data_IF_863621385444
#
_entry.id   IF_863621385444
#
_cell.length_a   1.000
_cell.length_b   1.000
_cell.length_c   1.000
_cell.angle_alpha   90.00
_cell.angle_beta   90.00
_cell.angle_gamma   90.00
#
_symmetry.space_group_name_H-M   'P 1'
#
loop_
_entity.id
_entity.type
_entity.pdbx_description
1 polymer ?
#
# COMPACT_ATOMS: atom_id res chain seq x y z
N UNK A 1 -50.17 14.19 16.43
CA UNK A 1 -49.97 12.66 15.65
C UNK A 1 -48.99 12.74 14.62
N UNK A 2 -50.17 12.86 13.60
CA UNK A 2 -49.71 12.99 12.41
C UNK A 2 -48.70 13.73 11.93
N UNK A 3 -48.74 15.01 12.31
CA UNK A 3 -47.57 15.86 12.37
C UNK A 3 -45.84 15.84 12.39
N UNK A 4 -45.77 15.06 13.79
CA UNK A 4 -44.90 14.60 14.54
C UNK A 4 -44.34 13.23 13.29
N UNK A 5 -45.32 12.35 13.18
CA UNK A 5 -44.88 11.19 11.80
C UNK A 5 -43.96 11.79 10.89
N UNK A 6 -44.78 12.70 10.05
CA UNK A 6 -44.43 13.71 9.16
C UNK A 6 -42.65 13.99 9.34
N UNK A 7 -42.48 14.76 10.81
CA UNK A 7 -41.25 15.51 10.57
C UNK A 7 -39.92 14.36 11.25
N UNK A 8 -40.76 13.19 12.03
CA UNK A 8 -40.17 12.30 11.96
C UNK A 8 -39.47 11.25 10.66
N UNK A 9 -40.45 10.94 9.71
CA UNK A 9 -39.98 10.60 8.45
C UNK A 9 -39.03 11.39 7.55
N UNK A 10 -39.17 13.24 7.34
CA UNK A 10 -38.72 14.01 6.91
C UNK A 10 -37.07 14.47 7.29
N UNK A 11 -36.91 13.92 8.91
CA UNK A 11 -35.52 13.79 9.30
C UNK A 11 -34.67 12.87 9.00
N UNK A 12 -35.52 11.68 8.96
CA UNK A 12 -35.21 10.23 8.30
C UNK A 12 -34.38 10.19 6.89
N UNK A 13 -35.37 10.84 6.19
CA UNK A 13 -35.02 11.16 4.65
C UNK A 13 -33.78 11.89 4.53
N UNK A 14 -33.49 13.08 5.16
CA UNK A 14 -32.47 13.91 5.44
C UNK A 14 -31.23 12.91 5.71
N UNK A 15 -31.23 12.55 6.94
CA UNK A 15 -30.23 11.64 7.36
C UNK A 15 -29.58 11.20 6.36
N UNK A 16 -30.49 10.03 5.60
CA UNK A 16 -30.19 8.91 4.56
C UNK A 16 -29.55 9.15 3.68
N UNK A 17 -30.21 10.17 3.03
CA UNK A 17 -29.42 11.19 1.90
C UNK A 17 -28.33 11.52 2.10
N UNK A 18 -28.28 12.40 3.40
CA UNK A 18 -26.57 12.99 3.96
C UNK A 18 -25.70 11.60 3.90
N UNK A 19 -25.97 10.80 4.75
CA UNK A 19 -25.43 9.61 4.91
C UNK A 19 -24.86 8.78 3.48
N UNK A 20 -25.58 8.70 2.84
CA UNK A 20 -25.15 7.87 1.45
C UNK A 20 -24.24 8.76 0.62
N UNK A 21 -23.89 9.99 0.63
CA UNK A 21 -23.07 10.89 -0.34
C UNK A 21 -21.89 10.66 0.55
N UNK A 22 -21.44 9.89 1.92
CA UNK A 22 -20.48 9.75 2.41
C UNK A 22 -19.39 9.17 1.87
N UNK A 23 -19.99 8.16 0.83
CA UNK A 23 -19.19 7.51 0.54
C UNK A 23 -17.71 8.05 -0.14
N UNK A 24 -17.34 9.14 -0.30
CA UNK A 24 -16.45 10.12 -0.78
C UNK A 24 -14.89 9.57 0.40
N UNK A 25 -15.09 9.32 1.68
CA UNK A 25 -14.63 8.45 2.27
C UNK A 25 -13.60 7.71 2.21
N UNK A 26 -13.85 6.67 1.27
CA UNK A 26 -13.35 5.09 0.29
C UNK A 26 -12.61 5.27 -0.68
N UNK A 27 -11.99 6.77 -0.67
CA UNK A 27 -11.49 7.00 -2.29
C UNK A 27 -9.65 7.11 -1.61
N UNK A 28 -9.33 6.41 -0.66
CA UNK A 28 -7.93 6.31 -0.47
C UNK A 28 -7.66 4.97 -0.91
N UNK A 29 -7.15 4.97 -1.91
CA UNK A 29 -6.03 3.63 -2.99
C UNK A 29 -5.57 2.98 -2.02
N UNK A 30 -4.65 3.58 -0.88
CA UNK A 30 -4.06 3.08 -0.14
C UNK A 30 -4.42 2.25 0.99
N UNK A 31 -5.70 1.52 0.68
CA UNK A 31 -6.40 0.60 1.70
C UNK A 31 -5.41 -0.73 1.71
N UNK A 32 -4.95 -0.90 0.49
CA UNK A 32 -4.24 -2.24 0.18
C UNK A 32 -2.83 -2.59 0.69
N UNK A 33 -1.98 -0.94 0.21
CA UNK A 33 -0.50 -0.77 0.93
C UNK A 33 -0.18 0.50 1.52
N UNK A 34 -1.16 0.96 2.73
CA UNK A 34 -0.29 2.07 3.77
C UNK A 34 0.71 2.07 3.82
N UNK A 35 1.91 1.42 3.07
CA UNK A 35 3.58 1.64 3.89
C UNK A 35 3.96 1.65 2.09
N UNK A 36 4.17 2.78 1.97
CA UNK A 36 5.51 2.82 0.56
C UNK A 36 6.39 2.45 1.05
N UNK A 37 6.86 1.33 -0.08
CA UNK A 37 8.54 0.41 -0.26
C UNK A 37 9.38 1.53 0.42
N UNK A 38 10.58 0.50 0.70
CA UNK A 38 11.45 1.49 1.62
C UNK A 38 12.57 2.27 0.72
N UNK A 39 12.70 1.92 -0.63
CA UNK A 39 13.01 2.72 -1.61
C UNK A 39 12.57 4.27 -2.33
N UNK A 40 11.11 3.92 -2.64
CA UNK A 40 10.22 5.45 -2.31
C UNK A 40 10.04 6.52 -1.12
N UNK A 41 9.97 5.48 -0.07
CA UNK A 41 10.38 6.35 1.11
C UNK A 41 11.70 7.34 1.25
N UNK A 42 12.96 6.77 1.00
CA UNK A 42 14.08 7.05 1.07
C UNK A 42 14.37 8.46 -0.31
N UNK A 43 13.00 8.23 -1.25
CA UNK A 43 13.01 9.44 -2.41
C UNK A 43 12.64 10.47 -1.24
N UNK A 44 11.60 10.89 -0.55
CA UNK A 44 11.28 11.92 -0.07
C UNK A 44 11.75 12.45 1.62
N UNK A 45 13.13 11.89 1.70
CA UNK A 45 13.47 11.93 3.32
C UNK A 45 14.83 13.44 2.56
N UNK A 46 14.70 14.31 3.77
CA UNK A 46 15.32 15.58 3.74
C UNK A 46 16.89 15.62 3.15
N UNK A 47 17.60 16.69 2.38
CA UNK A 47 18.64 16.44 1.88
C UNK A 47 19.98 16.98 2.69
N UNK A 48 19.61 17.27 3.93
CA UNK A 48 20.87 18.01 4.82
C UNK A 48 21.94 16.77 5.14
N UNK A 49 21.67 15.45 5.33
CA UNK A 49 22.03 14.14 5.95
C UNK A 49 22.37 13.16 4.43
N UNK A 50 22.14 14.04 3.31
CA UNK A 50 22.21 12.96 2.39
C UNK A 50 23.16 12.16 1.80
N UNK A 51 24.68 12.24 2.98
CA UNK A 51 25.85 11.36 1.69
C UNK A 51 26.03 10.51 3.22
N UNK A 52 25.68 11.00 4.55
CA UNK A 52 25.70 9.15 5.58
C UNK A 52 24.75 8.49 5.41
N UNK A 53 23.76 9.57 5.26
CA UNK A 53 22.18 8.27 4.87
C UNK A 53 22.32 7.14 3.39
N UNK A 54 23.32 8.13 2.23
CA UNK A 54 23.56 7.26 1.42
C UNK A 54 24.99 6.09 1.63
N UNK A 55 25.19 6.26 2.31
CA UNK A 55 26.52 5.48 3.12
C UNK A 55 26.42 4.38 3.68
N UNK A 56 25.48 4.99 4.82
CA UNK A 56 24.53 3.76 5.40
C UNK A 56 23.32 2.78 4.79
N UNK A 57 22.89 3.14 3.78
CA UNK A 57 22.04 3.05 2.57
C UNK A 57 22.54 1.35 2.13
N UNK A 58 23.87 2.21 1.44
CA UNK A 58 24.93 1.65 0.83
C UNK A 58 25.75 -0.11 1.41
N UNK A 59 25.84 0.22 2.71
CA UNK A 59 26.18 -0.72 3.71
C UNK A 59 24.57 -1.77 4.26
N UNK A 60 23.98 -1.24 4.13
CA UNK A 60 22.73 -2.05 4.69
C UNK A 60 21.87 -2.95 3.09
N UNK A 61 22.04 -2.27 1.95
CA UNK A 61 22.12 -2.87 0.59
C UNK A 61 22.65 -4.31 0.68
N UNK A 62 24.44 -4.06 1.03
CA UNK A 62 25.51 -5.11 0.70
C UNK A 62 24.91 -6.28 1.89
N UNK A 63 24.82 -5.76 2.90
CA UNK A 63 24.38 -6.70 3.99
C UNK A 63 23.07 -7.74 4.28
N UNK A 64 22.23 -7.00 3.05
CA UNK A 64 21.11 -7.28 2.84
C UNK A 64 20.73 -8.98 2.40
N UNK A 65 19.72 -9.64 3.71
CA UNK A 65 19.70 -11.02 3.22
C UNK A 65 19.21 -11.43 2.03
N UNK A 66 19.10 -12.55 1.67
CA UNK A 66 18.72 -13.20 0.29
C UNK A 66 16.79 -13.35 0.85
N UNK A 67 16.67 -13.13 1.41
CA UNK A 67 15.04 -13.28 1.73
C UNK A 67 14.49 -11.84 1.99
N UNK A 68 15.12 -10.87 2.39
CA UNK A 68 14.96 -9.78 2.02
C UNK A 68 15.37 -8.99 0.77
N UNK A 69 15.98 -9.38 0.29
CA UNK A 69 16.10 -8.97 -1.22
C UNK A 69 14.93 -9.13 -2.41
N UNK A 70 14.83 -10.73 -2.16
CA UNK A 70 13.56 -11.22 -2.81
C UNK A 70 11.62 -11.01 -2.24
N UNK A 71 11.67 -10.42 -0.78
CA UNK A 71 10.82 -9.81 -0.92
C UNK A 71 10.80 -8.18 -1.58
N UNK A 72 11.96 -7.46 -1.44
CA UNK A 72 11.85 -6.29 -1.92
C UNK A 72 11.16 -6.40 -3.71
N UNK A 73 12.22 -7.42 -4.10
CA UNK A 73 11.84 -7.82 -5.68
C UNK A 73 9.88 -7.77 -5.78
N UNK A 74 9.45 -8.11 -4.89
CA UNK A 74 7.81 -8.87 -4.67
C UNK A 74 6.85 -8.07 -4.54
N UNK A 75 7.92 -6.64 -4.11
CA UNK A 75 7.13 -5.92 -3.78
C UNK A 75 7.04 -4.91 -4.90
N UNK A 76 8.14 -5.12 -5.26
CA UNK A 76 8.37 -4.05 -6.90
C UNK A 76 6.92 -4.71 -7.59
N UNK A 77 6.40 -5.55 -7.66
CA UNK A 77 5.82 -6.48 -8.77
C UNK A 77 4.50 -6.97 -7.97
N UNK A 78 3.09 -5.93 -8.38
CA UNK A 78 1.64 -6.59 -7.70
C UNK A 78 1.53 -7.53 -7.62
N UNK A 79 1.55 -8.63 -9.24
CA UNK A 79 1.39 -9.76 -9.11
C UNK A 79 2.16 -11.33 -8.01
N UNK A 80 3.12 -10.42 -7.61
CA UNK A 80 4.26 -11.29 -6.67
C UNK A 80 3.53 -10.97 -5.19
N UNK A 81 3.42 -9.63 -5.21
CA UNK A 81 2.88 -9.03 -3.43
C UNK A 81 1.41 -10.00 -3.38
N UNK A 82 0.88 -9.65 -4.30
CA UNK A 82 -0.58 -10.55 -4.15
C UNK A 82 -0.48 -11.73 -4.03
N UNK A 83 0.48 -12.93 -4.30
CA UNK A 83 0.62 -14.12 -4.45
C UNK A 83 1.28 -14.61 -2.99
N UNK A 84 2.30 -13.17 -2.72
CA UNK A 84 3.22 -13.23 -1.39
C UNK A 84 2.44 -13.42 0.17
N UNK A 85 1.79 -12.57 -0.10
CA UNK A 85 0.45 -12.10 0.89
C UNK A 85 0.09 -13.19 1.28
N UNK A 86 -0.28 -14.33 0.17
CA UNK A 86 -1.26 -15.44 0.60
C UNK A 86 -0.32 -16.23 0.85
N UNK A 87 0.63 -16.72 0.22
CA UNK A 87 1.47 -17.59 0.39
C UNK A 87 3.29 -17.99 0.99
N UNK A 88 3.47 -16.64 0.85
CA UNK A 88 4.82 -16.16 1.84
C UNK A 88 5.21 -15.74 0.93
N UNK A 89 6.80 -15.02 1.16
CA UNK A 89 7.61 -14.45 0.09
C UNK A 89 8.53 -15.81 -0.41
N UNK A 90 8.95 -16.79 0.20
CA UNK A 90 9.68 -18.18 -0.60
C UNK A 90 8.83 -18.61 -1.38
N UNK A 91 7.81 -18.84 -1.35
CA UNK A 91 6.76 -19.42 -2.48
C UNK A 91 6.46 -18.63 -3.67
N UNK A 92 6.97 -17.04 -4.26
CA UNK A 92 6.26 -16.84 -5.15
C UNK A 92 7.98 -16.20 -6.31
N UNK A 93 8.84 -17.14 -4.99
CA UNK A 93 10.06 -16.91 -6.08
C UNK A 93 10.13 -17.12 -7.35
N UNK A 94 9.44 -18.23 -8.09
CA UNK A 94 9.29 -18.56 -9.42
C UNK A 94 8.71 -17.74 -10.39
N UNK A 95 7.72 -16.96 -9.95
CA UNK A 95 6.74 -15.90 -10.13
C UNK A 95 7.78 -14.63 -10.79
N UNK A 96 8.54 -14.34 -9.61
CA UNK A 96 9.76 -13.13 -9.82
C UNK A 96 10.73 -13.67 -10.67
N UNK A 97 11.05 -14.46 -10.78
CA UNK A 97 12.14 -15.27 -11.28
C UNK A 97 11.87 -15.01 -12.65
N UNK A 98 10.27 -15.92 -13.28
CA UNK A 98 9.89 -15.58 -14.69
C UNK A 98 9.47 -14.35 -15.44
N UNK A 99 9.35 -13.71 -14.26
CA UNK A 99 8.93 -11.63 -14.93
C UNK A 99 10.36 -11.04 -14.98
N UNK A 100 11.24 -11.32 -13.84
CA UNK A 100 12.74 -10.63 -14.32
C UNK A 100 13.61 -11.07 -15.96
N UNK A 101 13.20 -12.64 -16.33
CA UNK A 101 13.82 -12.98 -17.74
C UNK A 101 12.96 -12.78 -19.09
N UNK A 102 11.73 -11.74 -18.45
CA UNK A 102 10.90 -11.17 -19.51
C UNK A 102 11.55 -9.59 -19.74
N UNK A 103 11.97 -9.05 -18.71
CA UNK A 103 12.52 -7.18 -18.61
C UNK A 103 13.74 -7.73 -19.36
N UNK A 104 14.42 -8.62 -19.53
CA UNK A 104 15.87 -8.91 -20.36
C UNK A 104 15.64 -8.44 -21.82
#
# INVERSE_FOLDING_TARGET
MRTLIILTLLATLIMAATCYESHESMESHEYLNPFINRRRANGFMQTDMRLEAIAQERIRERNKAPQERQREICEDYYPCELYASRHGYAASLPYSHGFLHSVD
#
